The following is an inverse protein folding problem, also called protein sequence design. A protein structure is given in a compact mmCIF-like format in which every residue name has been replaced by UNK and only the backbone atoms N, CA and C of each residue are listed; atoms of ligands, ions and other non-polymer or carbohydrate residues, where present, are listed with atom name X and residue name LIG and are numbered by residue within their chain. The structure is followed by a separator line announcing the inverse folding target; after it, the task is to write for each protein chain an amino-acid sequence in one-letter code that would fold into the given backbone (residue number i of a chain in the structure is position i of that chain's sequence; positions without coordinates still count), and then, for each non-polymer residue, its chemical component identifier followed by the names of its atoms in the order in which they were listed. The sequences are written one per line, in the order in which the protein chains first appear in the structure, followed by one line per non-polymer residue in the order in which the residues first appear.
data_IF_927980340551
#
_entry.id   IF_927980340551
#
_cell.length_a   1.000
_cell.length_b   1.000
_cell.length_c   1.000
_cell.angle_alpha   90.00
_cell.angle_beta   90.00
_cell.angle_gamma   90.00
#
_symmetry.space_group_name_H-M   'P 1'
#
loop_
_entity.id
_entity.type
_entity.pdbx_description
1 polymer ?
#
# COMPACT_ATOMS: atom_id res chain seq x y z
N UNK A 1 -9.07 21.75 -9.19
CA UNK A 1 -8.34 19.79 -9.14
C UNK A 1 -8.61 19.45 -9.78
N UNK A 2 -8.11 19.02 -10.96
CA UNK A 2 -8.30 17.70 -12.36
C UNK A 2 -8.23 16.76 -10.93
N UNK A 3 -9.42 15.87 -11.07
CA UNK A 3 -8.50 15.01 -10.66
C UNK A 3 -8.28 13.62 -11.50
N UNK A 4 -6.96 13.31 -10.94
CA UNK A 4 -6.18 12.27 -11.76
C UNK A 4 -6.82 11.12 -11.96
N UNK A 5 -7.17 10.45 -12.64
CA UNK A 5 -8.42 9.44 -13.15
C UNK A 5 -7.86 8.43 -13.13
N UNK A 6 -8.15 6.86 -12.08
CA UNK A 6 -6.75 5.71 -12.21
C UNK A 6 -6.80 5.34 -12.79
N UNK A 7 -5.70 5.12 -13.05
CA UNK A 7 -5.07 4.49 -14.48
C UNK A 7 -4.83 2.69 -14.34
N UNK A 8 -5.11 2.08 -14.99
CA UNK A 8 -5.19 0.57 -15.18
C UNK A 8 -4.85 -0.25 -15.82
N UNK A 9 -3.40 -0.90 -15.35
CA UNK A 9 -2.31 -1.59 -16.20
C UNK A 9 -2.37 -3.07 -16.16
N UNK A 10 -2.28 -4.11 -16.86
CA UNK A 10 -2.09 -5.12 -16.57
C UNK A 10 -0.55 -5.47 -16.62
N UNK A 11 -0.14 -6.38 -15.69
CA UNK A 11 1.26 -6.83 -15.54
C UNK A 11 1.40 -8.44 -15.74
N UNK A 12 2.10 -8.88 -16.88
CA UNK A 12 2.00 -10.34 -17.38
C UNK A 12 2.99 -10.84 -16.46
N UNK A 13 2.69 -12.31 -15.53
CA UNK A 13 3.21 -13.16 -14.70
C UNK A 13 4.36 -13.55 -15.83
N UNK A 14 5.76 -13.57 -15.43
CA UNK A 14 6.39 -14.46 -15.99
C UNK A 14 5.99 -15.88 -15.37
N UNK A 15 6.65 -17.11 -16.15
CA UNK A 15 6.68 -17.92 -15.66
C UNK A 15 7.63 -18.36 -14.81
N UNK A 16 7.47 -19.11 -13.97
CA UNK A 16 8.34 -19.09 -12.71
C UNK A 16 9.45 -20.30 -13.61
N UNK A 17 10.96 -19.82 -13.75
CA UNK A 17 11.87 -20.95 -13.93
C UNK A 17 11.81 -21.91 -12.70
N UNK A 18 10.99 -22.99 -13.01
CA UNK A 18 11.76 -23.80 -11.87
C UNK A 18 13.34 -24.46 -12.35
N UNK A 19 14.47 -24.31 -11.76
CA UNK A 19 15.37 -24.66 -11.56
C UNK A 19 15.23 -25.98 -11.08
N UNK A 20 15.08 -27.02 -12.08
CA UNK A 20 15.49 -28.32 -11.46
C UNK A 20 16.95 -28.59 -11.14
N UNK A 21 16.98 -28.77 -10.11
CA UNK A 21 18.15 -29.15 -9.04
C UNK A 21 18.48 -30.58 -9.19
N UNK A 22 18.73 -31.50 -9.77
CA UNK A 22 19.24 -32.92 -9.73
C UNK A 22 19.32 -32.95 -8.02
N UNK A 23 17.99 -33.97 -7.61
CA UNK A 23 17.88 -34.25 -6.26
C UNK A 23 18.56 -35.59 -6.32
N UNK A 24 19.82 -35.74 -5.38
CA UNK A 24 20.57 -36.54 -5.42
C UNK A 24 19.75 -37.53 -4.49
N UNK A 25 19.26 -38.31 -4.70
CA UNK A 25 18.33 -39.55 -3.47
C UNK A 25 19.44 -40.31 -3.16
N UNK A 26 19.68 -40.16 -1.98
CA UNK A 26 20.40 -41.64 -1.58
C UNK A 26 19.59 -41.74 -0.20
N UNK A 27 19.12 -43.06 -0.64
CA UNK A 27 17.90 -44.52 -0.14
C UNK A 27 18.46 -44.87 1.06
N UNK A 28 17.67 -44.22 1.96
CA UNK A 28 17.67 -45.07 3.19
C UNK A 28 16.28 -44.43 4.22
N UNK A 29 15.18 -45.28 3.99
CA UNK A 29 14.03 -45.54 5.08
C UNK A 29 12.63 -44.81 4.50
N UNK A 30 11.53 -46.36 4.38
CA UNK A 30 10.52 -45.94 3.94
C UNK A 30 9.71 -45.08 5.59
N UNK A 31 9.73 -43.71 5.34
CA UNK A 31 8.17 -43.45 6.35
C UNK A 31 7.08 -43.06 5.36
N UNK A 32 6.27 -43.72 5.28
CA UNK A 32 4.92 -43.45 4.84
C UNK A 32 4.29 -42.33 5.16
N UNK A 33 4.71 -41.14 4.60
CA UNK A 33 4.12 -39.75 5.28
C UNK A 33 2.69 -39.69 4.45
N UNK A 34 1.64 -39.77 5.04
CA UNK A 34 0.32 -39.51 4.10
C UNK A 34 0.35 -38.02 3.44
N UNK A 35 0.83 -37.49 2.76
CA UNK A 35 0.62 -36.19 2.13
C UNK A 35 -0.22 -36.09 1.16
N UNK A 36 -1.11 -35.22 1.65
CA UNK A 36 -2.58 -34.51 0.61
C UNK A 36 -1.81 -34.00 -0.24
N UNK A 37 -1.76 -33.84 -0.91
CA UNK A 37 -1.26 -32.75 -2.29
C UNK A 37 -2.21 -32.14 -2.00
N UNK A 38 -1.61 -30.73 -1.81
CA UNK A 38 -1.91 -29.42 -1.93
C UNK A 38 -2.21 -28.79 -3.16
N UNK A 39 -3.41 -28.80 -3.63
CA UNK A 39 -3.89 -28.46 -4.52
C UNK A 39 -2.97 -27.08 -5.21
N UNK A 40 -2.45 -27.24 -5.89
CA UNK A 40 -1.35 -26.14 -6.55
C UNK A 40 -2.49 -25.43 -7.02
N UNK A 41 -2.16 -23.81 -6.68
CA UNK A 41 -3.39 -22.88 -6.56
C UNK A 41 -2.15 -22.12 -8.26
N UNK A 42 -3.18 -22.60 -9.58
CA UNK A 42 -2.60 -21.97 -10.74
C UNK A 42 -2.45 -20.65 -10.49
N UNK A 43 -1.47 -19.81 -10.72
CA UNK A 43 -1.12 -18.44 -11.08
C UNK A 43 -1.64 -17.87 -12.28
N UNK A 44 -2.21 -16.62 -11.89
CA UNK A 44 -2.89 -15.78 -12.79
C UNK A 44 -1.51 -15.66 -14.30
N UNK A 45 -2.25 -15.62 -15.46
CA UNK A 45 -1.59 -15.33 -16.80
C UNK A 45 -1.48 -13.60 -16.23
N UNK A 46 -1.89 -13.11 -15.87
CA UNK A 46 -1.20 -11.45 -15.42
C UNK A 46 -2.14 -10.89 -14.35
N UNK A 47 -1.72 -9.87 -13.53
CA UNK A 47 -1.86 -9.72 -12.40
C UNK A 47 -2.65 -7.61 -12.82
N UNK A 48 -3.56 -7.33 -12.51
CA UNK A 48 -4.50 -5.83 -12.88
C UNK A 48 -3.77 -5.28 -11.57
N UNK A 49 -3.46 -4.00 -11.98
CA UNK A 49 -2.57 -2.81 -10.85
C UNK A 49 -3.19 -1.73 -11.22
N UNK A 50 -4.26 -1.51 -10.14
CA UNK A 50 -5.14 0.03 -10.46
C UNK A 50 -4.21 1.42 -9.80
N UNK A 51 -3.72 2.19 -10.14
CA UNK A 51 -3.11 3.52 -9.29
C UNK A 51 -3.80 4.41 -9.24
N UNK A 52 -4.18 5.12 -8.26
CA UNK A 52 -4.92 6.37 -8.24
C UNK A 52 -3.36 7.62 -7.52
N UNK A 53 -3.40 8.40 -7.99
CA UNK A 53 -2.03 9.72 -7.52
C UNK A 53 -2.82 10.02 -5.85
N UNK A 54 -2.42 11.08 -5.61
CA UNK A 54 -2.29 11.65 -4.58
C UNK A 54 -3.99 11.90 -3.89
N UNK A 55 -3.79 11.63 -2.66
CA UNK A 55 -5.45 11.15 -1.80
C UNK A 55 -5.17 12.06 -0.47
N UNK A 56 -5.28 13.53 -1.34
CA UNK A 56 -5.50 14.18 0.18
C UNK A 56 -6.85 14.51 1.17
N UNK A 57 -7.15 13.61 2.17
CA UNK A 57 -8.37 13.90 2.71
C UNK A 57 -8.40 15.34 4.05
N UNK A 58 -9.71 15.83 4.16
CA UNK A 58 -9.85 16.81 5.10
C UNK A 58 -11.07 16.34 6.01
N UNK A 59 -10.98 16.84 7.23
CA UNK A 59 -12.45 16.49 7.87
C UNK A 59 -13.23 16.79 7.32
N UNK A 60 -14.35 16.59 7.28
CA UNK A 60 -16.11 16.31 6.34
C UNK A 60 -16.81 16.55 7.57
N UNK A 61 -18.53 17.27 7.58
CA UNK A 61 -19.49 17.44 8.35
C UNK A 61 -20.25 15.45 7.85
N UNK A 62 -19.95 15.81 6.77
CA UNK A 62 -20.79 13.99 6.37
C UNK A 62 -19.89 12.92 7.21
N UNK A 63 -18.76 13.20 7.76
CA UNK A 63 -17.86 11.95 8.10
C UNK A 63 -17.28 10.86 7.29
N UNK A 64 -16.73 12.08 6.23
CA UNK A 64 -16.62 11.86 5.15
C UNK A 64 -17.18 10.96 4.18
N UNK A 65 -18.72 10.83 3.75
CA UNK A 65 -19.86 10.14 2.69
C UNK A 65 -19.11 10.52 0.95
N UNK A 66 -18.82 12.11 1.25
CA UNK A 66 -18.57 12.43 0.03
C UNK A 66 -17.30 11.58 -0.59
N UNK A 67 -16.32 10.86 0.19
CA UNK A 67 -15.37 10.62 -0.62
C UNK A 67 -15.06 9.03 -1.14
N UNK A 68 -14.95 9.08 -2.83
CA UNK A 68 -15.14 7.95 -3.31
C UNK A 68 -16.50 7.34 -3.69
N UNK A 69 -17.97 8.15 -4.00
CA UNK A 69 -18.79 7.34 -4.72
C UNK A 69 -18.83 7.01 -6.15
N UNK A 70 -17.78 8.46 -6.86
CA UNK A 70 -18.35 8.13 -8.05
C UNK A 70 -16.67 7.10 -8.36
N UNK A 71 -15.75 6.79 -7.81
CA UNK A 71 -14.27 6.54 -8.07
C UNK A 71 -14.76 4.54 -7.97
N UNK A 72 -15.71 4.21 -7.15
CA UNK A 72 -15.81 3.01 -6.93
C UNK A 72 -16.11 1.53 -8.56
N UNK A 73 -16.44 2.01 -9.25
CA UNK A 73 -16.35 1.20 -10.17
C UNK A 73 -14.60 1.09 -10.89
N UNK A 74 -14.24 2.08 -10.73
CA UNK A 74 -12.49 2.58 -11.20
C UNK A 74 -11.42 1.97 -9.98
N UNK A 75 -11.71 1.56 -8.79
CA UNK A 75 -10.86 1.30 -7.97
C UNK A 75 -11.24 -0.09 -7.67
N UNK A 76 -10.73 -0.82 -8.94
CA UNK A 76 -11.23 -2.27 -8.92
C UNK A 76 -9.38 -3.16 -9.56
N UNK A 77 -9.27 -4.26 -9.34
CA UNK A 77 -8.08 -4.57 -9.69
C UNK A 77 -7.57 -5.67 -8.20
N UNK A 78 -6.71 -6.24 -8.71
CA UNK A 78 -5.65 -7.47 -7.72
C UNK A 78 -4.84 -6.68 -6.64
N UNK A 79 -4.43 -5.22 -7.09
CA UNK A 79 -4.08 -4.48 -6.67
C UNK A 79 -4.56 -3.04 -7.17
N UNK A 80 -4.75 -2.40 -6.00
CA UNK A 80 -5.90 -0.89 -6.00
C UNK A 80 -5.12 -0.07 -5.17
N UNK A 81 -3.78 0.79 -5.62
CA UNK A 81 -2.61 1.58 -4.91
C UNK A 81 -2.96 2.87 -5.08
N UNK A 82 -2.77 3.72 -3.76
CA UNK A 82 -3.16 4.87 -3.66
C UNK A 82 -2.03 5.74 -2.86
N UNK A 83 -1.43 6.73 -3.32
CA UNK A 83 -0.99 7.69 -2.51
C UNK A 83 -1.41 8.64 -1.60
N UNK A 84 -1.43 8.07 -0.25
CA UNK A 84 -1.85 8.90 1.15
C UNK A 84 -1.09 9.89 1.15
N UNK A 85 -2.18 11.09 0.94
CA UNK A 85 -0.88 12.53 0.94
C UNK A 85 -1.59 13.26 2.17
N UNK A 86 -1.22 13.03 3.63
CA UNK A 86 -1.45 13.52 4.70
C UNK A 86 -1.43 12.50 6.36
N UNK A 87 -2.02 13.08 7.04
CA UNK A 87 -2.18 12.16 8.17
C UNK A 87 -3.61 11.65 9.03
N UNK A 88 -3.57 10.67 9.11
CA UNK A 88 -5.04 9.53 9.35
C UNK A 88 -4.42 10.15 10.97
N UNK A 89 -4.70 11.29 11.75
CA UNK A 89 -4.73 11.53 13.47
C UNK A 89 -5.36 12.33 13.60
N UNK A 90 -5.45 12.04 14.71
CA UNK A 90 -6.66 13.54 15.64
C UNK A 90 -5.44 14.47 16.48
N UNK A 91 -4.13 13.38 16.93
CA UNK A 91 -3.20 14.67 17.26
C UNK A 91 -2.10 14.89 16.68
N UNK A 92 -1.10 15.20 17.33
CA UNK A 92 0.69 15.38 16.84
C UNK A 92 0.97 16.91 16.53
N UNK A 93 1.79 17.27 16.63
CA UNK A 93 2.52 18.96 16.57
C UNK A 93 2.39 18.92 14.67
N UNK A 94 1.58 20.13 14.30
CA UNK A 94 1.68 20.39 12.98
C UNK A 94 3.56 21.12 12.52
N UNK A 95 3.72 20.45 11.35
CA UNK A 95 4.42 21.30 10.36
C UNK A 95 4.22 22.31 10.04
N UNK A 96 3.01 22.79 10.30
CA UNK A 96 3.03 24.53 9.71
C UNK A 96 2.79 25.48 11.52
N UNK A 97 3.49 26.37 11.50
CA UNK A 97 2.94 27.34 12.37
C UNK A 97 1.93 28.15 12.34
N UNK A 98 1.08 28.02 13.65
CA UNK A 98 -0.66 28.77 13.21
C UNK A 98 -0.38 30.06 13.05
N UNK A 99 1.05 31.28 12.30
CA UNK A 99 0.86 32.17 11.65
C UNK A 99 1.58 31.79 10.16
N UNK A 100 1.79 30.93 10.06
CA UNK A 100 2.16 30.54 8.63
C UNK A 100 1.15 30.46 7.50
N UNK A 101 1.33 31.41 6.39
CA UNK A 101 0.60 31.77 5.33
C UNK A 101 0.41 31.20 4.17
N UNK A 102 1.81 30.30 3.78
CA UNK A 102 2.41 29.60 2.90
C UNK A 102 2.75 28.45 3.58
N UNK A 103 2.32 27.42 4.51
CA UNK A 103 2.37 26.15 4.90
C UNK A 103 1.13 25.17 4.74
N UNK A 104 0.96 23.96 4.04
CA UNK A 104 -0.13 22.90 3.99
C UNK A 104 -0.08 22.09 5.27
N UNK A 105 -0.89 21.84 6.08
CA UNK A 105 -0.74 20.78 6.58
C UNK A 105 -2.07 20.07 6.74
N UNK A 106 -1.46 18.60 6.49
CA UNK A 106 -3.22 17.50 5.68
C UNK A 106 -3.38 16.90 6.97
N UNK A 107 -4.45 16.55 7.53
CA UNK A 107 -5.07 16.06 8.94
C UNK A 107 -6.59 15.15 8.44
N UNK A 108 -7.21 13.97 8.73
CA UNK A 108 -7.77 13.42 8.30
C UNK A 108 -8.00 12.85 10.14
N UNK A 109 -9.47 12.39 10.09
CA UNK A 109 -9.82 11.44 11.25
C UNK A 109 -9.41 10.39 10.85
N UNK A 110 -8.61 9.86 12.25
CA UNK A 110 -8.28 7.65 11.95
C UNK A 110 -9.27 7.16 11.41
N UNK A 111 -10.50 7.33 12.01
CA UNK A 111 -12.11 6.47 10.87
C UNK A 111 -11.69 6.73 9.35
N UNK A 112 -11.59 7.23 8.77
CA UNK A 112 -11.06 7.57 7.65
C UNK A 112 -10.46 6.41 6.42
N UNK A 113 -9.37 5.79 7.04
CA UNK A 113 -8.57 4.81 6.96
C UNK A 113 -10.46 3.84 6.13
N UNK A 114 -11.05 3.30 6.96
CA UNK A 114 -12.30 2.59 6.81
C UNK A 114 -13.05 3.43 5.28
N UNK A 115 -13.09 4.42 4.70
CA UNK A 115 -13.53 4.82 3.73
C UNK A 115 -12.43 3.99 2.44
N UNK A 116 -11.07 4.32 2.64
CA UNK A 116 -10.30 4.31 1.88
C UNK A 116 -10.67 2.25 1.48
N UNK A 117 -10.19 1.56 2.29
CA UNK A 117 -10.80 0.26 2.20
C UNK A 117 -11.96 0.01 1.67
N UNK A 118 -13.30 0.40 1.95
CA UNK A 118 -14.40 0.48 1.31
C UNK A 118 -14.53 0.76 0.44
N UNK A 119 -13.43 1.89 -0.17
CA UNK A 119 -13.78 2.29 -1.79
C UNK A 119 -13.14 1.30 -2.85
N UNK A 120 -12.44 0.02 -2.24
CA UNK A 120 -11.72 -0.96 -2.95
C UNK A 120 -9.83 -0.70 -2.74
N UNK A 121 -9.30 0.13 -2.08
CA UNK A 121 -7.87 0.08 -2.21
C UNK A 121 -7.09 -1.21 -1.47
N UNK A 122 -6.32 -1.44 -1.52
CA UNK A 122 -5.54 -2.79 -0.93
C UNK A 122 -4.48 -2.43 -0.26
N UNK A 123 -3.58 -0.83 -0.45
CA UNK A 123 -2.39 -0.83 -0.51
C UNK A 123 -2.32 1.13 -0.46
N UNK A 124 -1.41 1.43 0.77
CA UNK A 124 -1.50 2.68 0.40
C UNK A 124 0.04 3.08 0.34
N UNK A 125 0.89 3.91 -0.91
CA UNK A 125 1.89 4.53 -0.64
C UNK A 125 1.90 5.52 0.54
N UNK A 126 3.10 5.52 1.55
CA UNK A 126 3.03 6.91 2.56
C UNK A 126 4.48 7.78 2.13
N UNK A 127 5.12 7.10 0.85
CA UNK A 127 6.29 8.36 0.81
C UNK A 127 5.94 9.43 0.18
N UNK A 128 5.98 10.52 0.46
CA UNK A 128 5.55 11.98 -0.11
C UNK A 128 5.57 12.92 0.86
N UNK A 129 5.30 14.29 0.78
CA UNK A 129 5.79 15.51 1.34
C UNK A 129 5.05 15.66 2.66
N UNK A 130 4.11 15.11 2.74
CA UNK A 130 2.49 15.51 3.58
C UNK A 130 3.00 14.15 4.99
N UNK A 131 3.60 13.16 4.73
CA UNK A 131 3.39 11.77 5.18
C UNK A 131 3.91 12.13 7.09
N UNK A 132 4.53 13.42 7.27
CA UNK A 132 4.81 13.91 8.33
C UNK A 132 4.44 15.12 8.66
N UNK A 133 3.20 15.99 8.25
CA UNK A 133 2.23 16.69 8.94
C UNK A 133 2.18 17.14 9.76
N UNK A 134 1.88 15.89 10.58
CA UNK A 134 1.64 16.07 11.96
C UNK A 134 2.68 15.01 13.08
N UNK A 135 4.10 15.32 12.13
CA UNK A 135 4.82 15.21 13.06
C UNK A 135 4.85 13.38 12.77
N UNK A 136 5.82 12.21 13.86
CA UNK A 136 5.72 11.42 14.14
C UNK A 136 4.71 10.50 14.87
N UNK A 137 3.84 11.18 15.64
CA UNK A 137 2.83 10.89 16.17
C UNK A 137 1.77 11.01 15.13
N UNK A 138 1.46 12.03 14.42
CA UNK A 138 0.86 11.71 13.42
C UNK A 138 0.62 10.57 12.39
N UNK A 139 2.16 10.79 11.56
CA UNK A 139 2.61 9.07 11.08
C UNK A 139 2.20 7.66 11.85
N UNK A 140 2.41 7.57 13.17
CA UNK A 140 2.26 6.48 13.92
C UNK A 140 0.72 6.57 13.99
N UNK A 141 0.13 7.05 13.95
CA UNK A 141 -1.13 7.59 13.81
C UNK A 141 -1.84 6.83 12.96
N UNK A 142 -1.86 7.11 11.49
CA UNK A 142 -1.99 6.78 9.84
C UNK A 142 -1.65 5.52 9.98
N UNK A 143 -0.37 4.81 10.40
CA UNK A 143 -0.33 3.34 10.41
C UNK A 143 -0.69 2.61 11.35
N UNK A 144 -1.12 2.59 12.05
CA UNK A 144 -2.29 2.21 13.09
C UNK A 144 -3.69 1.96 12.34
N UNK A 145 -3.87 3.53 11.43
CA UNK A 145 -5.32 3.41 11.19
C UNK A 145 -5.71 2.62 10.22
N UNK A 146 -4.51 2.28 8.99
CA UNK A 146 -4.33 1.80 8.15
C UNK A 146 -4.31 0.22 8.75
N UNK A 147 -3.55 0.03 9.60
CA UNK A 147 -3.50 -1.82 9.75
C UNK A 147 -4.60 -2.19 10.71
N UNK A 148 -5.37 -1.21 11.09
CA UNK A 148 -6.83 -1.53 12.02
C UNK A 148 -7.47 -2.18 10.92
N UNK A 149 -7.74 -1.52 9.44
CA UNK A 149 -8.44 -1.93 8.11
C UNK A 149 -8.28 -3.05 7.54
N UNK A 150 -7.26 -3.61 7.99
CA UNK A 150 -6.00 -4.62 6.93
C UNK A 150 -5.72 -4.13 5.82
N UNK A 151 -5.02 -2.17 5.83
CA UNK A 151 -4.84 -1.59 4.08
C UNK A 151 -3.55 -2.24 4.11
N UNK A 152 -2.67 -2.66 3.74
CA UNK A 152 -1.22 -2.67 3.80
C UNK A 152 -1.07 -0.78 3.34
N UNK A 153 0.62 -0.81 3.46
CA UNK A 153 1.53 0.11 3.39
C UNK A 153 2.53 0.31 3.73
N UNK A 154 3.47 0.96 2.41
CA UNK A 154 4.83 1.14 2.55
C UNK A 154 5.35 2.17 2.37
N UNK A 155 6.28 2.50 2.11
CA UNK A 155 6.88 4.10 1.61
C UNK A 155 7.88 4.16 3.08
N UNK A 156 7.70 4.08 4.00
CA UNK A 156 8.95 4.18 5.35
C UNK A 156 10.38 3.32 5.33
N UNK A 157 11.01 4.10 5.46
CA UNK A 157 12.26 4.01 5.56
C UNK A 157 12.33 2.15 6.07
N UNK A 158 13.00 1.11 4.99
CA UNK A 158 12.70 -0.13 5.25
C UNK A 158 12.20 -1.05 5.20
N UNK A 159 10.44 -0.64 4.65
CA UNK A 159 9.31 -1.27 4.40
C UNK A 159 9.06 -1.27 3.03
N UNK A 160 8.92 -2.90 2.76
CA UNK A 160 8.80 -3.09 1.58
C UNK A 160 7.15 -4.08 1.80
N UNK A 161 6.40 -3.16 0.90
CA UNK A 161 5.04 -4.38 1.49
C UNK A 161 4.51 -5.09 0.02
N UNK A 162 4.00 -6.64 0.51
CA UNK A 162 3.76 -7.78 -0.54
C UNK A 162 2.45 -8.17 -0.85
N UNK A 163 1.93 -7.98 -2.00
CA UNK A 163 0.57 -8.68 -2.29
C UNK A 163 0.78 -9.77 -2.78
N UNK A 164 0.22 -10.97 -2.42
CA UNK A 164 -0.19 -11.99 -3.26
C UNK A 164 -1.41 -12.18 -4.36
N UNK A 165 -0.96 -12.55 -5.63
CA UNK A 165 -1.83 -12.86 -6.30
C UNK A 165 -1.83 -14.30 -7.18
N UNK A 166 -2.92 -15.07 -6.12
CA UNK A 166 -2.16 -16.38 -6.93
C UNK A 166 -0.95 -17.24 -6.23
N UNK A 167 0.09 -16.93 -7.02
CA UNK A 167 1.62 -17.88 -6.98
C UNK A 167 2.01 -16.78 -6.82
N UNK A 168 1.84 -15.52 -7.54
CA UNK A 168 2.24 -14.39 -7.75
C UNK A 168 2.65 -13.57 -6.50
N UNK A 169 4.07 -12.96 -6.39
CA UNK A 169 4.01 -12.43 -5.03
C UNK A 169 4.21 -10.87 -5.64
N UNK A 170 3.64 -10.11 -5.24
CA UNK A 170 3.60 -8.44 -5.96
C UNK A 170 4.63 -7.43 -5.04
N UNK A 171 5.86 -7.11 -4.97
CA UNK A 171 6.81 -6.15 -4.01
C UNK A 171 6.17 -4.49 -4.78
N UNK A 172 5.57 -3.82 -3.52
CA UNK A 172 5.17 -2.66 -3.43
C UNK A 172 6.25 -1.57 -2.80
N UNK A 173 7.00 -0.80 -3.11
CA UNK A 173 7.81 0.25 -2.86
C UNK A 173 7.32 1.84 -3.19
N UNK A 174 7.62 2.47 -1.92
CA UNK A 174 7.16 3.84 -2.18
C UNK A 174 8.18 4.76 -1.63
N UNK A 175 8.62 5.70 -2.66
CA UNK A 175 10.41 6.67 -2.29
C UNK A 175 9.84 8.09 -2.56
N UNK A 176 10.63 8.61 -1.40
CA UNK A 176 10.08 10.29 -2.06
C UNK A 176 11.39 10.71 -1.05
N UNK A 177 11.76 12.08 -1.55
CA UNK A 177 13.64 12.33 -1.14
C UNK A 177 12.85 13.44 0.49
N UNK A 178 12.47 12.47 1.04
CA UNK A 178 12.61 13.35 2.29
C UNK A 178 13.03 12.37 3.42
N UNK A 179 13.63 12.29 4.38
CA UNK A 179 14.45 11.49 5.61
C UNK A 179 13.41 10.81 5.84
N UNK A 180 11.82 10.60 6.39
CA UNK A 180 11.04 9.66 6.51
C UNK A 180 10.36 8.80 5.42
N UNK A 181 11.03 8.78 4.68
CA UNK A 181 10.25 8.20 3.58
C UNK A 181 11.84 7.26 2.56
N UNK A 182 11.43 6.35 1.73
CA UNK A 182 12.55 5.23 1.44
C UNK A 182 13.35 6.40 0.57
N UNK A 183 14.57 6.39 0.50
CA UNK A 183 14.82 7.33 -0.78
C UNK A 183 15.43 6.36 -2.00
N UNK A 184 15.66 7.18 -3.04
CA UNK A 184 15.50 6.84 -4.55
C UNK A 184 17.20 6.79 -4.77
N UNK A 185 17.77 7.48 -3.83
CA UNK A 185 19.52 7.57 -3.88
C UNK A 185 20.22 6.39 -3.31
N UNK A 186 19.41 5.29 -2.32
CA UNK A 186 19.72 4.51 -1.82
C UNK A 186 18.74 2.96 -2.46
N UNK A 187 19.13 2.71 -3.07
CA UNK A 187 18.18 2.13 -3.54
C UNK A 187 18.44 0.38 -2.40
N UNK A 188 20.09 -0.11 -2.09
CA UNK A 188 20.31 -1.15 -1.07
C UNK A 188 20.02 -1.08 0.17
N UNK A 189 19.62 0.04 0.98
CA UNK A 189 19.03 0.16 1.71
C UNK A 189 17.26 0.41 1.84
N UNK A 190 16.53 -0.06 0.44
CA UNK A 190 15.02 0.13 0.38
C UNK A 190 14.24 -1.49 1.01
#
# INVERSE_FOLDING_TARGET
MVPKLPRSVRVACAPAVRLLLPALALLLGLVATSGAARAETKSPSSVSITAVGDIAMAPSTDGGGGFFPRMRSALTGDVVLGNLEGTLATGGTSKCSPSSTNCFAFRAPPAYASLLRRAGFTIMNLANNHALDYGPTGQSQTVAALDRVGLRHTGRPGEIAYVRVGNTRIALLGFAPYPWAQSLLDIPAA
#
